data_IF_250039068293
#
_entry.id   IF_250039068293
#
_cell.length_a   1.000
_cell.length_b   1.000
_cell.length_c   1.000
_cell.angle_alpha   90.00
_cell.angle_beta   90.00
_cell.angle_gamma   90.00
#
_symmetry.space_group_name_H-M   'P 1'
#
loop_
_entity.id
_entity.type
_entity.pdbx_description
1 polymer ?
#
# COMPACT_ATOMS: atom_id res chain seq x y z
N UNK A 1 4.60 -14.71 25.90
CA UNK A 1 5.52 -15.57 24.58
C UNK A 1 6.75 -15.70 24.65
N UNK A 2 7.46 -17.25 24.82
CA UNK A 2 8.61 -17.45 24.62
C UNK A 2 9.46 -17.00 22.93
N UNK A 3 10.02 -16.19 22.96
CA UNK A 3 10.59 -16.12 21.55
C UNK A 3 12.29 -16.90 21.80
N UNK A 4 12.89 -17.52 21.00
CA UNK A 4 13.64 -18.37 20.84
C UNK A 4 15.38 -17.22 20.56
N UNK A 5 16.07 -17.55 21.32
CA UNK A 5 17.04 -16.84 20.87
C UNK A 5 17.48 -16.64 19.41
N UNK A 6 17.80 -15.33 18.49
CA UNK A 6 18.15 -15.65 16.82
C UNK A 6 19.21 -16.24 16.75
N UNK A 7 19.49 -17.13 16.15
CA UNK A 7 20.54 -17.59 15.69
C UNK A 7 21.97 -16.33 14.89
N UNK A 8 22.89 -16.83 15.35
CA UNK A 8 24.03 -15.60 14.78
C UNK A 8 24.90 -16.01 14.40
N UNK A 9 25.64 -15.31 13.45
CA UNK A 9 26.96 -15.84 12.78
C UNK A 9 27.66 -14.70 12.44
N UNK A 10 28.82 -15.33 12.38
CA UNK A 10 30.35 -14.17 11.90
C UNK A 10 30.83 -13.84 10.79
N UNK A 11 30.42 -12.81 9.86
CA UNK A 11 30.76 -12.55 8.49
C UNK A 11 31.91 -11.10 8.71
N UNK A 12 32.61 -11.16 7.35
CA UNK A 12 33.27 -9.90 7.10
C UNK A 12 32.67 -8.78 6.24
N UNK A 13 32.14 -7.35 7.31
CA UNK A 13 31.74 -6.24 6.10
C UNK A 13 32.79 -5.80 4.76
N UNK A 14 32.49 -6.21 3.99
CA UNK A 14 32.96 -6.14 2.71
C UNK A 14 32.98 -4.34 2.45
N UNK A 15 31.62 -3.88 2.35
CA UNK A 15 31.36 -2.43 2.30
C UNK A 15 29.83 -2.06 2.63
N UNK A 16 29.59 -0.64 2.56
CA UNK A 16 28.08 -0.27 2.65
C UNK A 16 27.55 0.22 1.69
N UNK A 17 26.47 -0.29 1.22
CA UNK A 17 25.50 0.85 0.27
C UNK A 17 24.57 1.49 0.82
N UNK A 18 23.90 2.74 -0.31
CA UNK A 18 22.79 3.23 0.69
C UNK A 18 21.65 3.09 -0.60
N UNK A 19 20.82 2.54 0.20
CA UNK A 19 19.22 2.43 -0.93
C UNK A 19 18.83 3.46 -0.59
N UNK A 20 17.81 4.22 -1.69
CA UNK A 20 16.73 5.26 -1.22
C UNK A 20 15.09 4.31 -1.84
N UNK A 21 14.42 4.36 -1.00
CA UNK A 21 13.00 4.01 -1.13
C UNK A 21 12.13 4.98 -1.93
N UNK A 22 11.15 4.35 -1.46
CA UNK A 22 9.89 5.02 -2.10
C UNK A 22 9.76 6.52 -1.83
N UNK A 23 9.67 6.99 -0.52
CA UNK A 23 9.30 7.73 0.11
C UNK A 23 10.28 9.02 0.76
N UNK A 24 11.83 8.82 -0.67
CA UNK A 24 13.27 8.87 -0.16
C UNK A 24 13.90 8.57 1.20
N UNK A 25 13.73 7.47 1.64
CA UNK A 25 14.01 7.01 3.07
C UNK A 25 15.45 6.78 2.65
N UNK A 26 16.82 6.69 3.23
CA UNK A 26 18.04 6.32 2.70
C UNK A 26 18.41 5.38 3.87
N UNK A 27 18.41 4.24 3.15
CA UNK A 27 19.00 2.90 3.98
C UNK A 27 20.28 2.65 3.47
N UNK A 28 21.42 2.56 4.70
CA UNK A 28 22.37 1.75 4.36
C UNK A 28 22.14 0.57 5.03
N UNK A 29 23.37 -0.24 3.71
CA UNK A 29 22.54 -1.86 3.59
C UNK A 29 24.13 -2.36 3.45
N UNK A 30 24.75 -2.81 4.45
CA UNK A 30 25.90 -3.61 4.07
C UNK A 30 25.94 -4.77 3.17
N UNK A 31 26.80 -5.02 3.03
CA UNK A 31 27.70 -6.18 1.95
C UNK A 31 28.29 -6.86 2.81
N UNK A 32 28.28 -7.93 2.47
CA UNK A 32 28.98 -9.00 3.68
C UNK A 32 29.58 -10.16 2.50
N UNK A 33 30.75 -10.53 3.02
CA UNK A 33 31.18 -12.50 2.75
C UNK A 33 30.01 -12.92 3.05
N UNK A 34 29.88 -13.70 1.85
CA UNK A 34 28.28 -14.26 1.98
C UNK A 34 28.59 -15.55 3.19
N UNK A 35 27.70 -15.83 3.94
CA UNK A 35 27.55 -17.12 4.99
C UNK A 35 26.35 -17.18 4.94
N UNK A 36 26.33 -18.56 5.83
CA UNK A 36 24.90 -19.39 5.67
C UNK A 36 24.44 -19.58 7.37
N UNK A 37 23.06 -18.78 7.52
CA UNK A 37 22.41 -18.24 8.22
C UNK A 37 21.07 -18.59 8.39
N UNK A 38 20.33 -19.75 9.30
CA UNK A 38 18.96 -20.18 9.22
C UNK A 38 18.75 -20.63 7.76
N UNK A 39 19.66 -21.82 7.38
CA UNK A 39 19.09 -22.07 5.80
C UNK A 39 19.32 -21.58 4.38
N UNK A 40 20.02 -20.13 4.51
CA UNK A 40 19.89 -19.71 3.42
C UNK A 40 21.33 -18.87 3.31
N UNK A 41 21.89 -18.19 2.48
CA UNK A 41 23.57 -17.73 2.30
C UNK A 41 22.82 -15.92 2.25
N UNK A 42 23.61 -15.06 3.49
CA UNK A 42 23.24 -14.02 3.09
C UNK A 42 24.54 -13.59 2.80
N UNK A 43 24.34 -12.33 2.29
CA UNK A 43 25.07 -11.41 1.40
C UNK A 43 24.90 -10.01 1.56
N UNK A 44 23.85 -9.65 2.08
CA UNK A 44 23.77 -8.18 2.48
C UNK A 44 22.68 -8.54 3.77
N UNK A 45 23.38 -7.50 4.53
CA UNK A 45 22.29 -7.00 6.00
C UNK A 45 21.68 -5.72 6.05
N UNK A 46 20.78 -5.29 6.42
CA UNK A 46 20.52 -4.16 7.11
C UNK A 46 21.16 -3.28 7.97
N UNK A 47 21.28 -2.32 8.14
CA UNK A 47 22.38 -1.15 9.16
C UNK A 47 20.90 -0.07 9.67
N UNK A 48 19.95 -0.29 9.18
CA UNK A 48 19.01 0.69 9.67
C UNK A 48 19.09 2.01 9.32
N UNK A 49 19.40 2.95 9.49
CA UNK A 49 20.25 4.37 9.68
C UNK A 49 21.13 4.39 10.09
N UNK A 50 22.09 5.85 10.33
CA UNK A 50 23.25 6.18 10.49
C UNK A 50 23.85 6.57 12.35
N UNK A 51 22.63 6.21 13.29
CA UNK A 51 22.61 6.25 14.15
C UNK A 51 23.18 4.92 14.57
N UNK A 52 22.57 3.57 13.77
CA UNK A 52 23.29 2.26 13.86
C UNK A 52 24.37 2.03 13.82
N UNK A 53 24.73 2.98 12.56
CA UNK A 53 26.62 2.71 12.11
C UNK A 53 26.95 3.14 13.31
N UNK A 54 26.70 4.42 14.22
CA UNK A 54 27.33 5.18 14.78
C UNK A 54 27.62 4.42 16.33
N UNK A 55 26.15 3.77 16.53
CA UNK A 55 26.14 2.51 17.95
C UNK A 55 27.19 2.12 17.75
N UNK A 56 27.26 1.06 16.46
CA UNK A 56 28.45 0.19 16.41
C UNK A 56 29.50 0.05 16.14
N UNK A 57 29.95 1.44 16.28
CA UNK A 57 30.96 2.13 15.97
C UNK A 57 31.78 1.42 14.78
N UNK A 58 30.96 0.95 13.35
CA UNK A 58 30.81 0.53 12.75
C UNK A 58 32.26 0.49 11.45
N UNK A 59 33.42 -0.38 11.07
CA UNK A 59 34.77 0.12 10.23
C UNK A 59 34.07 -0.97 9.30
N UNK A 60 34.79 -0.45 8.39
CA UNK A 60 35.17 -1.22 6.61
C UNK A 60 36.30 -2.77 7.28
N UNK A 61 35.60 -3.50 6.47
CA UNK A 61 36.86 -4.94 7.31
C UNK A 61 36.49 -5.51 8.81
N UNK A 62 35.46 -4.80 9.33
CA UNK A 62 35.31 -5.67 10.77
C UNK A 62 34.05 -7.03 10.39
N UNK A 63 34.82 -7.73 11.53
CA UNK A 63 33.78 -8.90 11.58
C UNK A 63 32.73 -8.67 12.08
N UNK A 64 31.45 -9.36 11.70
CA UNK A 64 30.12 -8.34 12.19
C UNK A 64 29.19 -9.79 12.50
N UNK A 65 28.40 -9.47 13.59
CA UNK A 65 27.54 -10.41 13.86
C UNK A 65 26.38 -10.19 13.25
N UNK A 66 25.63 -11.01 12.70
CA UNK A 66 24.23 -11.07 11.42
C UNK A 66 23.10 -11.99 12.14
N UNK A 67 22.44 -11.64 12.19
CA UNK A 67 20.97 -12.05 12.75
C UNK A 67 19.80 -12.02 11.56
N UNK A 68 18.69 -12.86 11.14
CA UNK A 68 17.58 -12.58 10.86
C UNK A 68 16.83 -12.42 11.53
N UNK A 69 16.13 -10.66 11.50
CA UNK A 69 15.18 -9.75 12.21
C UNK A 69 13.70 -11.09 12.22
N UNK A 70 12.79 -11.82 12.75
CA UNK A 70 12.01 -12.35 12.33
C UNK A 70 12.07 -13.49 11.47
N UNK A 71 13.35 -14.39 11.34
CA UNK A 71 13.84 -15.23 10.39
C UNK A 71 13.62 -14.77 9.18
N UNK A 72 13.51 -13.16 8.71
CA UNK A 72 13.38 -13.07 7.58
C UNK A 72 14.50 -11.91 7.23
N UNK A 73 14.37 -11.33 7.55
CA UNK A 73 15.88 -9.96 7.23
C UNK A 73 16.73 -10.15 8.34
N UNK A 74 17.96 -9.69 6.98
CA UNK A 74 19.00 -9.75 7.57
C UNK A 74 19.21 -8.37 8.34
N UNK A 75 19.97 -8.59 9.52
CA UNK A 75 20.02 -7.29 10.41
C UNK A 75 21.61 -7.38 10.77
N UNK A 76 22.58 -6.13 11.00
CA UNK A 76 23.40 -6.32 12.03
C UNK A 76 23.36 -5.92 13.49
N UNK A 77 23.71 -6.80 14.55
CA UNK A 77 23.98 -6.82 16.16
C UNK A 77 24.73 -6.38 16.20
N UNK A 78 26.09 -6.58 15.86
CA UNK A 78 27.16 -5.98 16.86
C UNK A 78 28.58 -6.19 15.78
N UNK A 79 29.93 -6.06 16.35
CA UNK A 79 31.07 -5.70 15.81
C UNK A 79 32.07 -6.95 16.74
N UNK A 80 32.58 -7.36 16.33
CA UNK A 80 33.79 -8.11 16.70
C UNK A 80 34.95 -7.33 17.02
N UNK A 81 35.05 -6.11 18.11
CA UNK A 81 35.93 -5.35 18.17
C UNK A 81 37.25 -5.94 18.19
N UNK A 82 37.44 -7.30 18.80
CA UNK A 82 38.79 -7.54 19.12
C UNK A 82 39.80 -8.61 17.81
N UNK A 83 38.81 -8.58 16.73
CA UNK A 83 39.38 -8.93 15.48
C UNK A 83 39.82 -7.50 14.66
N UNK A 84 39.36 -6.12 15.01
CA UNK A 84 39.81 -5.01 14.02
C UNK A 84 41.09 -4.75 13.71
N UNK A 85 41.37 -5.05 12.51
CA UNK A 85 42.69 -4.14 12.28
C UNK A 85 43.27 -2.91 12.49
N UNK A 86 43.87 -2.76 12.58
CA UNK A 86 44.88 -1.29 13.13
C UNK A 86 44.64 -0.49 11.86
N UNK A 87 44.20 1.00 11.84
CA UNK A 87 43.75 1.60 10.56
C UNK A 87 42.58 1.59 10.11
N UNK A 88 41.77 0.43 10.96
CA UNK A 88 40.69 0.30 9.44
C UNK A 88 39.81 1.68 9.67
N UNK A 89 39.31 1.30 8.49
CA UNK A 89 38.28 2.88 7.85
C UNK A 89 36.71 2.86 8.52
N UNK A 90 36.35 4.19 9.46
CA UNK A 90 35.21 4.07 9.87
C UNK A 90 34.16 4.08 8.72
N UNK A 91 33.05 3.93 8.87
CA UNK A 91 31.72 3.61 8.04
C UNK A 91 30.87 4.83 8.17
N UNK A 92 31.23 6.23 7.56
CA UNK A 92 30.55 6.93 7.34
C UNK A 92 28.88 7.35 6.86
N UNK A 93 27.78 7.70 6.95
CA UNK A 93 26.74 8.00 6.27
C UNK A 93 26.70 9.16 5.60
N UNK A 94 26.63 9.10 4.25
CA UNK A 94 26.47 9.84 3.48
C UNK A 94 25.57 11.28 3.59
N UNK A 95 25.63 12.07 2.47
CA UNK A 95 25.32 13.49 3.02
C UNK A 95 24.51 14.43 1.92
N UNK A 96 25.02 12.91 1.04
CA UNK A 96 24.46 13.31 -1.07
C UNK A 96 23.09 12.05 -0.97
N UNK A 97 22.40 12.10 -1.64
CA UNK A 97 21.67 11.00 -2.27
C UNK A 97 22.09 10.23 -3.69
N UNK A 98 22.37 8.99 -3.46
CA UNK A 98 23.58 8.23 -4.26
C UNK A 98 22.87 7.97 -5.40
N UNK A 99 21.66 8.21 -5.69
CA UNK A 99 20.91 8.43 -6.65
C UNK A 99 20.31 9.79 -7.84
N UNK A 100 20.84 10.86 -7.00
CA UNK A 100 20.15 11.96 -7.85
C UNK A 100 21.21 13.26 -6.91
N UNK A 101 22.01 12.70 -6.37
CA UNK A 101 23.41 14.19 -5.77
C UNK A 101 22.53 14.97 -4.87
N UNK A 102 21.13 15.25 -4.49
CA UNK A 102 20.63 16.14 -3.92
C UNK A 102 20.88 16.07 -2.53
N UNK A 103 21.11 17.23 -1.33
CA UNK A 103 21.49 16.93 -0.09
C UNK A 103 20.13 16.67 0.71
N UNK A 104 20.69 15.48 1.61
CA UNK A 104 19.54 14.63 2.53
C UNK A 104 19.12 15.49 3.49
N UNK A 105 18.58 14.84 4.14
CA UNK A 105 17.48 16.53 5.02
C UNK A 105 17.50 14.72 5.86
N UNK A 106 17.59 15.54 7.52
CA UNK A 106 16.84 14.73 8.55
C UNK A 106 15.85 15.37 8.98
N UNK A 107 14.63 15.21 9.84
CA UNK A 107 13.64 16.08 10.22
C UNK A 107 13.73 15.77 11.97
N UNK A 108 13.58 16.67 12.59
CA UNK A 108 13.87 16.65 14.27
C UNK A 108 13.34 15.44 14.67
N UNK A 109 13.50 14.88 15.53
CA UNK A 109 13.05 13.46 16.23
C UNK A 109 12.95 12.11 15.05
N UNK A 110 13.51 12.27 14.02
CA UNK A 110 13.72 10.85 12.62
C UNK A 110 14.90 10.08 12.98
N UNK A 111 14.76 9.33 13.13
CA UNK A 111 15.98 8.56 12.78
C UNK A 111 16.78 8.41 11.99
N UNK A 112 15.91 8.58 10.67
CA UNK A 112 16.29 8.48 9.06
C UNK A 112 16.69 9.73 8.33
N UNK A 113 17.06 9.56 7.26
CA UNK A 113 17.62 10.50 6.86
C UNK A 113 17.20 9.96 5.24
N UNK A 114 16.66 11.68 4.23
CA UNK A 114 15.74 11.12 3.13
C UNK A 114 16.43 12.00 2.45
N UNK A 115 15.79 11.50 1.27
CA UNK A 115 16.09 12.41 0.13
C UNK A 115 14.69 13.13 -0.02
N UNK A 116 14.98 14.91 -0.45
CA UNK A 116 14.22 15.70 -0.09
C UNK A 116 13.62 16.04 -1.82
N UNK A 117 14.10 15.26 -2.97
CA UNK A 117 13.54 15.78 -4.65
C UNK A 117 13.06 14.32 -4.76
N UNK A 118 11.50 14.12 -4.03
CA UNK A 118 10.71 13.50 -4.64
C UNK A 118 9.97 13.55 -6.30
N UNK A 119 10.10 14.22 -7.19
CA UNK A 119 9.68 14.86 -8.08
C UNK A 119 10.97 14.38 -9.19
N UNK A 120 12.17 14.37 -8.19
CA UNK A 120 13.32 13.61 -9.58
C UNK A 120 13.95 12.42 -9.45
N UNK A 121 14.04 12.26 -8.60
CA UNK A 121 14.89 11.25 -8.40
C UNK A 121 14.38 9.99 -8.38
N UNK A 122 14.85 9.41 -9.24
CA UNK A 122 14.86 7.67 -10.12
C UNK A 122 13.54 6.92 -9.33
N UNK A 123 14.78 6.40 -8.10
CA UNK A 123 14.24 5.25 -7.24
C UNK A 123 13.10 5.58 -6.56
N UNK A 124 12.48 7.19 -6.20
CA UNK A 124 11.83 7.53 -5.84
C UNK A 124 10.43 8.04 -6.60
N UNK A 125 10.71 8.17 -7.89
CA UNK A 125 9.23 7.74 -9.43
C UNK A 125 8.79 6.74 -9.52
N UNK A 126 10.02 5.78 -9.80
CA UNK A 126 9.62 4.52 -9.81
C UNK A 126 8.84 3.29 -8.78
N UNK A 127 9.66 3.57 -7.46
CA UNK A 127 8.34 3.20 -6.23
C UNK A 127 7.29 3.62 -6.41
N UNK A 128 6.91 4.81 -6.60
CA UNK A 128 5.66 5.47 -6.30
C UNK A 128 4.87 5.01 -7.24
N UNK A 129 5.31 4.47 -8.61
CA UNK A 129 4.84 4.07 -9.60
C UNK A 129 4.39 2.57 -9.31
N UNK A 130 5.42 1.87 -9.11
CA UNK A 130 4.76 0.29 -8.22
C UNK A 130 3.77 0.16 -6.95
N UNK A 131 4.14 1.64 -6.02
CA UNK A 131 3.13 1.40 -5.47
C UNK A 131 1.60 1.80 -5.90
N UNK A 132 1.54 2.69 -6.84
CA UNK A 132 0.43 3.09 -7.34
C UNK A 132 -0.02 1.79 -8.06
N UNK A 133 0.17 0.91 -9.00
CA UNK A 133 -0.13 -0.18 -9.28
C UNK A 133 -0.16 -1.48 -8.55
N UNK A 134 -0.23 -1.27 -7.13
CA UNK A 134 0.00 -2.37 -6.39
C UNK A 134 -1.42 -2.86 -6.14
N UNK A 135 -1.37 -4.25 -6.15
CA UNK A 135 -2.42 -5.06 -5.36
C UNK A 135 -3.89 -4.45 -4.94
N UNK A 136 -3.17 -3.91 -3.65
CA UNK A 136 -4.06 -3.06 -2.95
C UNK A 136 -4.51 -1.61 -3.18
N UNK A 137 -3.51 -1.34 -4.03
CA UNK A 137 -3.91 0.14 -4.56
C UNK A 137 -4.83 0.10 -6.54
N UNK A 138 -4.32 0.35 -7.29
CA UNK A 138 -4.78 0.79 -8.44
C UNK A 138 -4.81 -1.12 -8.92
N UNK A 139 -4.59 -2.07 -8.71
CA UNK A 139 -4.32 -3.44 -9.23
C UNK A 139 -4.13 -3.67 -10.20
N UNK A 140 -2.97 -3.03 -10.93
CA UNK A 140 -2.48 -2.83 -12.30
C UNK A 140 -1.82 -4.04 -12.59
N UNK A 141 -1.80 -5.22 -13.10
CA UNK A 141 -1.37 -6.42 -13.67
C UNK A 141 -0.79 -6.40 -14.64
N UNK A 142 0.63 -6.76 -14.67
CA UNK A 142 1.13 -6.88 -16.20
C UNK A 142 2.22 -6.25 -15.91
N UNK A 143 2.72 -5.26 -15.05
CA UNK A 143 4.01 -3.81 -14.84
C UNK A 143 4.54 -4.66 -13.29
N UNK A 144 5.57 -5.56 -13.46
CA UNK A 144 6.57 -5.47 -12.62
C UNK A 144 8.01 -4.15 -12.49
N UNK A 145 8.42 -5.05 -12.01
CA UNK A 145 9.45 -3.71 -11.67
C UNK A 145 10.70 -3.46 -12.81
N UNK A 146 10.95 -4.58 -13.40
CA UNK A 146 11.98 -4.80 -14.35
C UNK A 146 10.76 -3.58 -15.72
N UNK A 147 9.98 -3.70 -16.14
CA UNK A 147 8.97 -3.02 -17.02
C UNK A 147 8.68 -1.47 -16.52
N UNK A 148 8.43 -1.27 -15.45
CA UNK A 148 8.41 -0.24 -15.11
C UNK A 148 10.23 0.41 -15.52
N UNK A 149 10.57 -0.06 -15.00
CA UNK A 149 12.34 0.00 -15.37
C UNK A 149 12.60 0.42 -16.86
N UNK A 150 12.09 -0.28 -17.54
CA UNK A 150 12.30 -0.37 -19.53
C UNK A 150 11.14 0.64 -19.59
N UNK A 151 10.40 0.58 -19.27
CA UNK A 151 8.92 1.88 -19.21
C UNK A 151 9.90 3.69 -19.22
N UNK A 152 10.56 3.75 -17.90
CA UNK A 152 10.95 4.88 -17.23
C UNK A 152 11.75 5.05 -18.10
N UNK A 153 13.57 3.77 -18.53
CA UNK A 153 14.30 4.32 -19.19
C UNK A 153 13.85 5.03 -20.51
N UNK A 154 13.27 4.35 -21.34
CA UNK A 154 12.61 4.94 -22.64
C UNK A 154 11.99 6.26 -22.32
N UNK A 155 11.30 6.49 -21.28
CA UNK A 155 10.80 8.05 -21.31
C UNK A 155 9.35 8.00 -21.13
N UNK A 156 8.88 6.58 -21.43
CA UNK A 156 7.48 6.38 -21.71
C UNK A 156 6.58 7.14 -20.66
N UNK A 157 6.94 6.33 -19.45
CA UNK A 157 6.83 7.03 -18.07
C UNK A 157 7.80 7.86 -17.21
N UNK A 158 6.68 9.07 -16.36
CA UNK A 158 7.56 9.80 -15.19
C UNK A 158 7.38 9.74 -13.91
N UNK A 159 6.13 9.45 -14.23
CA UNK A 159 4.77 9.47 -13.27
C UNK A 159 3.63 8.39 -13.40
N UNK A 160 2.85 8.30 -12.26
CA UNK A 160 1.72 6.78 -12.80
C UNK A 160 0.87 7.73 -13.22
N UNK A 161 0.42 8.95 -13.30
CA UNK A 161 -0.49 9.20 -14.69
C UNK A 161 -0.51 9.25 -16.10
N UNK A 162 0.89 9.05 -16.33
CA UNK A 162 1.08 8.88 -17.76
C UNK A 162 1.19 7.58 -17.90
N UNK A 163 0.71 6.11 -16.94
CA UNK A 163 0.06 4.84 -17.60
C UNK A 163 -1.09 5.01 -18.32
N UNK A 164 -2.13 5.87 -17.72
CA UNK A 164 -3.41 6.10 -18.69
C UNK A 164 -3.11 6.93 -20.22
N UNK A 165 -1.81 7.10 -20.61
CA UNK A 165 -1.60 7.73 -21.60
C UNK A 165 -1.29 6.68 -23.08
N UNK A 166 -0.26 5.52 -22.03
CA UNK A 166 0.37 4.47 -22.86
C UNK A 166 -0.78 3.88 -23.64
N UNK A 167 -0.13 3.65 -25.16
CA UNK A 167 -0.90 2.98 -26.08
C UNK A 167 0.08 1.63 -26.01
N UNK A 168 -0.91 0.33 -26.81
CA UNK A 168 -0.36 -0.82 -27.01
C UNK A 168 0.92 -1.25 -27.88
N UNK A 169 0.65 0.32 -28.92
CA UNK A 169 1.89 0.04 -30.38
C UNK A 169 3.59 0.51 -29.53
N UNK A 170 3.27 1.25 -28.18
CA UNK A 170 4.52 1.83 -28.01
C UNK A 170 5.04 0.42 -26.84
N UNK A 171 4.53 -0.51 -26.56
CA UNK A 171 4.35 -1.31 -25.46
C UNK A 171 5.22 -2.56 -26.33
N UNK A 172 4.48 -3.29 -27.84
CA UNK A 172 5.07 -4.37 -28.84
C UNK A 172 5.85 -4.03 -28.84
N UNK A 173 6.96 -3.03 -28.99
CA UNK A 173 8.75 -3.06 -29.40
C UNK A 173 9.12 -3.51 -28.49
N UNK A 174 8.80 -3.47 -27.38
CA UNK A 174 9.73 -3.17 -26.21
C UNK A 174 10.20 -4.35 -25.79
N UNK A 175 11.60 -4.70 -25.18
CA UNK A 175 12.24 -6.08 -25.19
C UNK A 175 10.79 -6.83 -23.90
N UNK A 176 10.77 -7.88 -24.08
CA UNK A 176 10.20 -9.03 -23.36
C UNK A 176 8.35 -8.73 -23.35
N UNK A 177 8.13 -7.80 -24.38
CA UNK A 177 6.84 -7.45 -24.82
C UNK A 177 6.00 -7.68 -25.75
N UNK A 178 5.46 -8.81 -26.34
CA UNK A 178 4.52 -8.78 -27.48
C UNK A 178 3.48 -8.62 -27.16
N UNK A 179 2.18 -8.75 -28.05
CA UNK A 179 0.82 -8.18 -28.70
C UNK A 179 0.07 -8.58 -27.74
N UNK A 180 0.56 -9.50 -27.07
CA UNK A 180 -0.54 -10.50 -25.91
C UNK A 180 -0.49 -9.44 -24.44
N UNK A 181 0.96 -9.64 -24.40
CA UNK A 181 1.11 -8.78 -23.27
C UNK A 181 1.11 -7.24 -23.00
N UNK A 182 1.18 -6.33 -23.85
CA UNK A 182 0.70 -5.31 -24.03
C UNK A 182 -0.75 -4.56 -23.88
N UNK A 183 -1.46 -5.94 -24.52
CA UNK A 183 -3.07 -5.85 -24.83
C UNK A 183 -3.47 -6.01 -23.04
N UNK A 184 -2.41 -6.85 -22.35
CA UNK A 184 -3.00 -7.16 -21.18
C UNK A 184 -2.79 -6.16 -20.31
N UNK A 185 -2.00 -5.67 -20.26
CA UNK A 185 -1.48 -4.41 -19.85
C UNK A 185 -2.51 -3.05 -20.27
N UNK A 186 -2.68 -2.75 -21.32
CA UNK A 186 -3.75 -1.81 -21.32
C UNK A 186 -5.17 -1.91 -21.02
N UNK A 187 -5.45 -3.47 -21.30
CA UNK A 187 -6.68 -3.76 -20.37
C UNK A 187 -6.56 -3.12 -18.81
N UNK A 188 -5.86 -3.46 -18.28
CA UNK A 188 -5.44 -3.89 -16.60
C UNK A 188 -5.23 -2.18 -16.33
N UNK A 189 -5.20 -0.93 -16.74
CA UNK A 189 -4.35 0.04 -16.78
C UNK A 189 -6.31 0.58 -17.12
N UNK A 190 -6.48 -0.10 -18.11
CA UNK A 190 -8.45 0.80 -18.08
C UNK A 190 -9.39 -0.01 -17.34
N UNK A 191 -9.34 -1.27 -16.82
CA UNK A 191 -9.78 -1.47 -15.73
C UNK A 191 -9.54 -0.82 -14.31
N UNK A 192 -8.80 -0.64 -13.99
CA UNK A 192 -8.67 0.49 -12.77
C UNK A 192 -9.20 1.71 -12.65
N UNK A 193 -9.67 2.29 -13.88
CA UNK A 193 -10.59 3.24 -13.73
C UNK A 193 -12.21 3.02 -12.57
N UNK A 194 -12.44 1.70 -12.61
CA UNK A 194 -13.38 1.13 -11.67
C UNK A 194 -13.21 1.28 -10.32
N UNK A 195 -11.60 1.48 -10.01
CA UNK A 195 -11.32 1.39 -8.83
C UNK A 195 -11.68 2.20 -7.49
N UNK A 196 -12.06 1.75 -6.49
CA UNK A 196 -13.01 2.01 -5.58
C UNK A 196 -11.83 3.60 -4.52
N UNK A 197 -12.53 4.49 -4.67
CA UNK A 197 -11.95 5.72 -3.73
C UNK A 197 -10.75 6.09 -2.96
N UNK A 198 -11.44 4.54 -1.86
CA UNK A 198 -10.08 4.75 -0.58
C UNK A 198 -9.29 3.92 -1.01
N UNK A 199 -9.37 3.17 -2.43
CA UNK A 199 -7.58 2.72 -2.67
C UNK A 199 -6.90 3.44 -3.65
N UNK A 200 -7.73 4.29 -4.19
CA UNK A 200 -7.11 5.63 -4.86
C UNK A 200 -6.42 6.49 -4.31
N UNK A 201 -7.18 7.11 -3.00
CA UNK A 201 -6.64 7.69 -2.00
C UNK A 201 -5.02 6.80 -1.62
N UNK A 202 -5.51 5.25 -1.10
CA UNK A 202 -3.96 4.57 -0.72
C UNK A 202 -3.08 5.05 -2.09
N UNK A 203 -3.79 4.61 -3.08
CA UNK A 203 -2.72 4.77 -4.64
C UNK A 203 -2.00 5.87 -4.62
N UNK A 204 -2.54 7.59 -4.09
CA UNK A 204 -1.72 8.41 -4.09
C UNK A 204 -0.37 8.89 -3.73
N UNK A 205 -0.45 7.30 -2.51
CA UNK A 205 1.07 6.99 -1.59
C UNK A 205 1.55 8.40 -0.38
N UNK A 206 0.37 8.96 -0.32
CA UNK A 206 0.12 10.09 0.53
C UNK A 206 1.35 9.50 1.88
N UNK A 207 2.55 10.57 2.48
CA UNK A 207 3.18 9.77 3.64
C UNK A 207 1.94 9.45 4.51
N UNK A 208 2.48 8.10 5.57
CA UNK A 208 2.07 7.94 6.56
C UNK A 208 0.50 7.68 6.42
N UNK A 209 -0.35 7.87 5.01
CA UNK A 209 -1.69 7.57 4.55
C UNK A 209 -1.36 5.78 4.30
N UNK A 210 -1.67 4.56 4.95
CA UNK A 210 -1.74 3.40 5.08
C UNK A 210 -3.53 3.03 4.49
N UNK A 211 -3.66 1.41 4.11
CA UNK A 211 -4.91 1.25 3.35
C UNK A 211 -6.00 1.76 4.57
N UNK A 212 -6.03 1.12 5.62
CA UNK A 212 -6.79 1.33 6.87
C UNK A 212 -7.27 3.18 6.86
N UNK A 213 -6.38 4.22 6.83
CA UNK A 213 -6.00 5.43 6.91
C UNK A 213 -7.25 6.22 5.95
N UNK A 214 -6.79 5.58 4.89
CA UNK A 214 -7.59 5.66 3.47
C UNK A 214 -9.11 5.29 3.29
N UNK A 215 -9.26 4.62 3.95
CA UNK A 215 -10.49 3.97 4.21
C UNK A 215 -11.72 4.58 5.26
N UNK A 216 -10.50 5.22 6.43
CA UNK A 216 -11.40 6.17 7.36
C UNK A 216 -11.56 7.57 7.17
N UNK A 217 -10.56 7.75 6.04
CA UNK A 217 -10.34 9.80 5.58
C UNK A 217 -11.50 9.11 4.07
N UNK A 218 -11.72 8.03 3.30
CA UNK A 218 -12.69 7.85 2.48
C UNK A 218 -14.41 8.04 2.72
N UNK A 219 -14.41 7.29 4.09
CA UNK A 219 -15.48 7.16 5.12
C UNK A 219 -16.30 8.96 5.31
N UNK A 220 -15.20 9.92 5.47
CA UNK A 220 -15.27 11.29 6.13
C UNK A 220 -15.51 12.38 4.94
N UNK A 221 -14.79 12.13 4.04
CA UNK A 221 -14.64 12.92 3.33
C UNK A 221 -15.04 12.71 1.41
N UNK A 222 -16.29 12.49 1.09
CA UNK A 222 -16.81 11.36 0.19
C UNK A 222 -16.07 11.96 -1.21
N UNK A 223 -15.58 13.29 -1.28
CA UNK A 223 -14.26 13.48 -2.78
C UNK A 223 -13.17 13.80 -1.95
N UNK A 224 -12.63 13.61 -3.07
CA UNK A 224 -10.95 14.37 -2.94
C UNK A 224 -11.28 15.97 -2.87
N UNK A 225 -12.24 16.91 -3.80
CA UNK A 225 -12.22 18.15 -3.42
C UNK A 225 -12.81 18.45 -1.83
N UNK A 226 -13.61 17.59 -1.31
CA UNK A 226 -13.72 17.93 0.55
C UNK A 226 -12.82 17.58 0.91
N UNK A 227 -11.49 16.46 0.89
CA UNK A 227 -10.66 16.28 1.20
C UNK A 227 -9.19 17.52 1.38
N UNK A 228 -9.01 17.74 -0.07
CA UNK A 228 -8.78 19.31 -0.09
C UNK A 228 -8.38 20.31 0.51
N UNK A 229 -9.50 20.83 1.03
CA UNK A 229 -10.36 21.46 1.50
C UNK A 229 -9.99 21.31 3.33
N UNK A 230 -9.72 20.55 3.53
CA UNK A 230 -9.49 19.84 5.08
C UNK A 230 -8.35 20.36 5.62
N UNK A 231 -8.64 20.92 6.72
CA UNK A 231 -7.06 22.05 7.46
C UNK A 231 -6.40 20.66 8.60
N UNK A 232 -5.76 20.84 9.15
CA UNK A 232 -5.29 20.07 10.33
C UNK A 232 -6.24 19.37 11.12
N UNK A 233 -7.15 20.35 12.26
CA UNK A 233 -8.06 20.56 13.25
C UNK A 233 -9.19 19.43 12.58
N UNK A 234 -9.98 19.41 11.62
CA UNK A 234 -10.89 18.82 10.85
C UNK A 234 -10.14 17.63 10.33
N UNK A 235 -8.73 17.41 10.43
CA UNK A 235 -8.52 16.07 10.20
C UNK A 235 -8.32 15.33 11.40
N UNK A 236 -7.54 15.98 12.36
CA UNK A 236 -7.03 15.44 13.53
C UNK A 236 -8.25 15.42 14.33
N UNK A 237 -9.35 15.38 14.17
CA UNK A 237 -10.60 14.97 14.97
C UNK A 237 -11.31 13.84 14.85
N UNK A 238 -10.74 13.48 13.35
CA UNK A 238 -11.15 11.43 13.24
C UNK A 238 -10.10 10.94 14.47
N UNK A 239 -10.80 10.41 14.41
CA UNK A 239 -10.12 8.98 15.31
C UNK A 239 -9.38 8.11 14.42
N UNK A 240 -7.74 8.08 15.22
CA UNK A 240 -6.79 7.14 14.55
C UNK A 240 -5.55 8.16 13.06
N UNK A 241 -6.11 9.58 12.80
CA UNK A 241 -5.37 10.49 12.08
C UNK A 241 -4.66 11.35 13.39
N UNK A 242 -3.55 11.36 13.79
CA UNK A 242 -2.90 12.17 14.24
C UNK A 242 -2.06 13.16 13.45
N UNK A 243 -1.31 14.21 14.54
CA UNK A 243 -1.08 15.04 14.02
C UNK A 243 0.13 15.07 12.46
N UNK A 244 0.86 13.86 13.04
CA UNK A 244 2.23 13.65 11.66
C UNK A 244 1.34 13.36 10.23
N UNK A 245 -0.07 12.78 10.63
CA UNK A 245 -0.69 12.06 9.10
C UNK A 245 -1.58 13.25 9.01
N UNK A 246 -2.11 14.05 9.78
CA UNK A 246 -2.91 15.20 9.40
C UNK A 246 -1.85 16.29 8.31
N UNK A 247 -0.79 16.49 9.08
CA UNK A 247 0.20 17.24 8.43
C UNK A 247 0.85 17.02 7.13
N UNK A 248 0.73 15.49 6.64
CA UNK A 248 1.24 14.87 5.58
C UNK A 248 -0.04 15.09 4.10
N UNK A 249 -0.87 14.83 4.94
CA UNK A 249 -2.43 14.89 4.19
C UNK A 249 -2.38 16.77 3.78
N UNK A 250 -2.13 17.40 4.48
CA UNK A 250 -2.23 18.97 3.79
C UNK A 250 -1.34 19.29 3.56
N UNK A 251 -0.13 18.89 3.17
CA UNK A 251 1.14 19.46 2.59
C UNK A 251 1.01 18.23 0.83
N UNK A 252 0.13 17.36 1.03
CA UNK A 252 0.29 16.63 -0.20
C UNK A 252 -0.52 17.57 -1.13
N UNK A 253 -1.89 18.13 -0.65
CA UNK A 253 -2.44 18.74 -1.48
C UNK A 253 -2.48 20.08 -1.44
N UNK A 254 -1.16 20.40 -0.79
CA UNK A 254 -0.66 21.94 -0.67
C UNK A 254 0.52 22.07 -2.28
N UNK A 255 0.88 20.92 -2.62
CA UNK A 255 1.51 21.00 -3.67
C UNK A 255 0.95 21.09 -4.81
N UNK A 256 1.72 22.38 -5.94
CA UNK A 256 0.93 21.76 -7.12
C UNK A 256 1.21 20.95 -8.15
N UNK A 257 2.01 20.38 -7.60
CA UNK A 257 2.58 19.18 -8.67
C UNK A 257 1.86 17.77 -8.17
N UNK A 258 1.57 17.28 -7.33
CA UNK A 258 0.71 16.31 -6.55
C UNK A 258 -1.07 16.97 -6.99
N UNK A 259 -1.37 18.48 -7.42
CA UNK A 259 -2.23 19.09 -7.70
C UNK A 259 -2.77 18.71 -9.07
N UNK A 260 -1.90 18.58 -9.73
CA UNK A 260 -1.77 18.91 -11.33
C UNK A 260 -1.73 16.92 -11.41
N UNK A 261 -0.83 16.18 -11.13
CA UNK A 261 -1.13 14.85 -11.56
C UNK A 261 -2.44 14.10 -10.71
N UNK A 262 -2.98 15.07 -9.69
CA UNK A 262 -4.78 14.70 -9.83
C UNK A 262 -5.78 15.26 -10.66
N UNK A 263 -5.35 16.01 -11.05
CA UNK A 263 -6.49 16.73 -12.31
C UNK A 263 -6.17 15.99 -13.73
N UNK A 264 -4.81 15.35 -13.85
CA UNK A 264 -4.62 14.35 -15.04
C UNK A 264 -5.01 13.40 -14.77
N UNK A 265 -5.04 12.66 -13.59
CA UNK A 265 -5.87 11.04 -13.08
C UNK A 265 -7.05 11.60 -13.60
N UNK A 266 -7.70 12.81 -13.03
CA UNK A 266 -9.43 12.85 -12.69
C UNK A 266 -9.91 13.08 -14.36
N UNK A 267 -9.10 13.80 -15.69
CA UNK A 267 -9.45 13.71 -17.17
C UNK A 267 -9.15 12.32 -17.64
N UNK A 268 -8.80 11.54 -17.27
CA UNK A 268 -8.94 10.30 -17.36
C UNK A 268 -9.95 9.27 -16.69
N UNK A 269 -10.79 9.93 -16.05
CA UNK A 269 -11.63 8.88 -15.60
C UNK A 269 -11.63 8.71 -14.03
N UNK A 270 -10.87 8.73 -13.74
CA UNK A 270 -10.26 7.81 -12.02
C UNK A 270 -11.24 8.29 -11.17
N UNK A 271 -12.15 7.58 -10.74
CA UNK A 271 -13.11 7.82 -9.34
C UNK A 271 -12.19 8.55 -8.20
N UNK A 272 -12.26 9.74 -7.98
CA UNK A 272 -12.15 10.43 -6.89
C UNK A 272 -13.23 10.49 -5.86
N UNK A 273 -14.60 10.05 -5.77
CA UNK A 273 -15.63 10.17 -4.98
C UNK A 273 -15.80 8.87 -4.44
N UNK A 274 -16.14 9.00 -3.13
CA UNK A 274 -16.69 7.24 -2.35
C UNK A 274 -17.82 7.30 -3.35
N UNK A 275 -18.57 5.88 -3.45
CA UNK A 275 -19.90 5.44 -3.14
C UNK A 275 -20.65 6.96 -2.69
N UNK A 276 -21.63 7.75 -3.53
CA UNK A 276 -22.55 8.51 -3.19
C UNK A 276 -23.14 7.58 -2.14
N UNK A 277 -22.84 8.26 -0.63
CA UNK A 277 -23.35 7.58 0.83
C UNK A 277 -25.04 6.96 -0.32
N UNK A 278 -24.95 6.12 -0.15
CA UNK A 278 -26.36 5.58 -0.77
C UNK A 278 -27.70 6.61 0.41
N UNK A 279 -28.32 7.35 -0.56
CA UNK A 279 -29.06 8.16 0.01
C UNK A 279 -29.89 7.17 0.50
N UNK A 280 -30.01 7.01 2.12
CA UNK A 280 -30.96 5.97 2.69
C UNK A 280 -32.74 6.84 2.49
N UNK A 281 -33.12 6.42 1.10
CA UNK A 281 -34.56 6.91 0.93
C UNK A 281 -35.27 6.42 1.20
N UNK A 282 -35.02 4.54 1.88
CA UNK A 282 -36.06 3.99 3.00
C UNK A 282 -35.53 3.84 4.27
N UNK A 283 -36.40 2.89 4.87
CA UNK A 283 -36.15 2.66 6.44
C UNK A 283 -36.48 1.02 6.82
N UNK A 284 -36.85 0.97 5.71
CA UNK A 284 -37.48 -1.00 6.08
C UNK A 284 -36.45 -1.56 6.50
N UNK A 285 -35.02 -1.72 6.58
CA UNK A 285 -33.99 -1.97 6.97
C UNK A 285 -33.56 -1.35 8.37
N UNK A 286 -34.12 -0.58 8.85
CA UNK A 286 -32.95 0.50 9.80
C UNK A 286 -32.94 -0.70 10.87
N UNK A 287 -31.40 -0.09 11.39
CA UNK A 287 -31.12 -1.74 12.45
C UNK A 287 -30.60 -2.72 12.37
N UNK A 288 -30.92 -3.16 11.06
CA UNK A 288 -31.05 -4.43 10.66
C UNK A 288 -29.44 -4.73 9.99
N UNK A 289 -28.81 -5.39 10.76
CA UNK A 289 -27.73 -6.17 9.86
C UNK A 289 -27.90 -7.40 9.72
N UNK A 290 -27.61 -7.66 7.86
CA UNK A 290 -27.75 -8.95 6.85
C UNK A 290 -26.24 -9.21 6.07
N UNK A 291 -26.23 -10.19 6.60
CA UNK A 291 -25.34 -11.02 6.13
C UNK A 291 -25.64 -11.71 4.46
N UNK A 292 -24.97 -11.43 3.08
CA UNK A 292 -25.48 -12.10 1.95
C UNK A 292 -24.34 -13.29 1.40
N UNK A 293 -24.79 -14.62 1.52
CA UNK A 293 -24.70 -15.49 0.65
C UNK A 293 -25.20 -16.48 -0.07
N UNK A 294 -24.31 -17.22 -0.84
CA UNK A 294 -25.30 -18.17 -2.00
C UNK A 294 -24.96 -17.39 -3.69
N UNK A 295 -25.25 -17.83 -4.47
CA UNK A 295 -25.44 -16.88 -6.13
C UNK A 295 -27.08 -16.58 -6.59
N UNK A 296 -27.13 -15.33 -6.90
CA UNK A 296 -28.55 -14.96 -6.92
C UNK A 296 -28.37 -14.78 -8.45
N UNK A 297 -29.96 -14.15 -8.72
CA UNK A 297 -30.50 -14.52 -10.56
C UNK A 297 -30.90 -13.41 -10.56
N UNK A 298 -31.61 -12.40 -9.82
CA UNK A 298 -32.21 -11.22 -9.76
C UNK A 298 -31.45 -9.98 -10.10
N UNK A 299 -30.39 -9.96 -9.02
CA UNK A 299 -29.58 -8.89 -8.59
C UNK A 299 -27.95 -9.35 -8.12
N UNK A 300 -27.15 -8.32 -8.67
CA UNK A 300 -25.53 -9.13 -8.05
C UNK A 300 -25.38 -9.12 -7.17
N UNK A 301 -24.44 -9.56 -6.21
CA UNK A 301 -24.32 -9.33 -4.94
C UNK A 301 -23.87 -8.42 -4.14
N UNK A 302 -23.28 -7.26 -5.47
CA UNK A 302 -23.01 -5.85 -5.05
C UNK A 302 -24.30 -4.63 -4.75
N UNK A 303 -25.49 -4.99 -5.77
CA UNK A 303 -26.64 -4.59 -6.15
C UNK A 303 -27.58 -4.49 -4.73
N UNK A 304 -27.43 -5.93 -4.44
CA UNK A 304 -27.98 -6.26 -3.02
C UNK A 304 -27.65 -5.72 -2.25
N UNK A 305 -26.07 -5.00 -1.53
CA UNK A 305 -25.36 -4.41 -0.82
C UNK A 305 -26.24 -3.45 -0.97
N UNK A 306 -25.99 -2.97 -1.96
CA UNK A 306 -26.74 -1.52 -2.19
C UNK A 306 -27.93 -1.24 -1.76
N UNK A 307 -29.44 -2.49 -1.86
CA UNK A 307 -30.45 -2.27 -1.60
C UNK A 307 -30.63 -2.23 -0.24
N UNK A 308 -29.81 -3.13 0.49
CA UNK A 308 -29.85 -3.18 1.91
C UNK A 308 -29.39 -1.39 2.49
N UNK A 309 -28.07 -1.13 2.27
CA UNK A 309 -27.69 0.08 2.68
C UNK A 309 -28.75 1.75 2.12
N UNK A 310 -29.40 1.32 1.10
CA UNK A 310 -30.29 2.31 0.75
C UNK A 310 -31.64 2.13 1.05
N UNK A 311 -31.68 1.41 2.02
CA UNK A 311 -32.76 1.51 2.63
C UNK A 311 -32.97 1.04 4.57
N UNK A 312 -31.49 1.91 4.60
CA UNK A 312 -31.47 1.79 5.92
C UNK A 312 -30.41 0.54 6.86
N UNK A 313 -30.42 -0.62 6.17
CA UNK A 313 -30.06 -1.51 7.27
C UNK A 313 -28.11 -1.42 6.57
N UNK A 314 -27.40 -2.36 7.23
CA UNK A 314 -25.96 -2.82 7.09
C UNK A 314 -25.76 -4.25 7.15
N UNK A 315 -24.87 -4.29 6.24
CA UNK A 315 -24.06 -5.32 5.06
C UNK A 315 -22.88 -5.58 6.14
N UNK A 316 -23.00 -7.02 6.82
CA UNK A 316 -21.92 -7.64 7.33
C UNK A 316 -21.09 -9.42 6.91
N UNK A 317 -20.07 -8.69 6.60
CA UNK A 317 -19.13 -10.00 6.05
C UNK A 317 -18.86 -11.27 7.12
N UNK A 318 -19.50 -11.69 8.26
CA UNK A 318 -19.46 -12.81 9.12
C UNK A 318 -20.48 -13.13 9.73
N UNK A 319 -21.16 -13.79 10.18
CA UNK A 319 -22.10 -14.45 11.00
C UNK A 319 -21.84 -14.39 12.40
N UNK A 320 -22.47 -13.27 12.71
CA UNK A 320 -22.72 -12.86 14.89
C UNK A 320 -23.73 -12.83 15.39
N UNK A 321 -24.15 -12.96 16.44
CA UNK A 321 -25.32 -12.68 17.18
C UNK A 321 -26.16 -11.19 16.97
N UNK A 322 -25.49 -10.64 16.46
CA UNK A 322 -25.94 -9.56 16.20
C UNK A 322 -26.99 -9.62 14.61
N UNK A 323 -26.54 -10.48 13.72
CA UNK A 323 -26.91 -10.70 12.64
C UNK A 323 -28.33 -10.49 12.27
N UNK A 324 -29.43 -9.85 11.44
CA UNK A 324 -30.72 -9.94 11.84
C UNK A 324 -31.18 -11.30 10.90
N UNK A 325 -30.89 -11.24 9.71
CA UNK A 325 -31.93 -12.46 8.99
C UNK A 325 -30.17 -12.72 7.94
N UNK A 326 -29.80 -13.51 6.90
CA UNK A 326 -29.23 -14.07 6.08
C UNK A 326 -29.78 -13.98 4.68
N UNK A 327 -29.55 -12.83 3.70
CA UNK A 327 -30.01 -13.12 2.57
C UNK A 327 -29.38 -14.32 1.92
N UNK A 328 -30.22 -15.02 1.61
CA UNK A 328 -29.53 -16.60 0.68
C UNK A 328 -30.49 -16.63 -0.58
N UNK A 329 -28.92 -16.52 -1.28
CA UNK A 329 -29.12 -17.09 -2.83
C UNK A 329 -28.97 -18.77 -2.98
N UNK A 330 -29.12 -18.89 -4.24
CA UNK A 330 -28.39 -20.26 -4.66
C UNK A 330 -27.03 -20.74 -4.09
N UNK A 331 -27.02 -22.24 -3.64
CA UNK A 331 -26.10 -22.27 -3.16
C UNK A 331 -24.84 -22.13 -2.06
N UNK A 332 -25.82 -21.27 -1.21
CA UNK A 332 -25.30 -21.35 -0.22
C UNK A 332 -24.99 -22.37 0.66
N UNK A 333 -23.34 -22.03 1.19
CA UNK A 333 -22.74 -22.87 1.48
C UNK A 333 -23.11 -23.40 2.76
N UNK A 334 -22.54 -25.06 3.20
CA UNK A 334 -23.55 -26.20 3.95
C UNK A 334 -23.25 -25.65 5.76
N UNK A 335 -21.79 -24.84 5.88
CA UNK A 335 -21.39 -24.27 6.93
C UNK A 335 -21.96 -23.54 7.33
N UNK A 336 -22.43 -22.20 6.33
CA UNK A 336 -23.31 -21.17 6.79
C UNK A 336 -24.39 -21.56 7.44
N UNK A 337 -25.05 -22.15 6.43
CA UNK A 337 -26.61 -22.68 6.66
C UNK A 337 -26.71 -23.38 8.33
N UNK A 338 -26.00 -24.38 8.54
CA UNK A 338 -25.96 -24.77 10.31
C UNK A 338 -25.68 -24.19 11.20
N UNK A 339 -24.37 -23.23 11.18
CA UNK A 339 -24.49 -22.15 11.94
C UNK A 339 -25.57 -20.74 11.61
N UNK A 340 -26.10 -20.82 11.05
CA UNK A 340 -27.58 -19.66 10.56
C UNK A 340 -28.71 -20.90 11.38
N UNK A 341 -29.07 -21.84 11.40
CA UNK A 341 -30.29 -22.79 12.40
C UNK A 341 -29.29 -22.46 13.48
N UNK A 342 -28.45 -23.26 14.09
CA UNK A 342 -28.10 -23.44 15.69
C UNK A 342 -27.97 -22.12 16.19
N UNK A 343 -27.62 -20.58 15.71
CA UNK A 343 -27.72 -19.07 16.20
C UNK A 343 -29.32 -18.61 15.95
N UNK A 344 -30.59 -19.43 15.20
CA UNK A 344 -31.32 -19.22 15.45
C UNK A 344 -32.26 -17.90 14.19
N UNK A 345 -30.77 -17.44 13.29
CA UNK A 345 -30.77 -17.00 12.43
C UNK A 345 -31.30 -16.92 11.56
N UNK A 346 -32.29 -16.43 10.37
CA UNK A 346 -33.44 -16.12 9.57
C UNK A 346 -33.08 -16.40 8.45
N UNK A 347 -32.91 -17.08 7.52
CA UNK A 347 -32.60 -16.96 6.25
C UNK A 347 -34.17 -16.62 5.31
N UNK A 348 -33.60 -15.65 4.68
CA UNK A 348 -34.24 -14.98 3.48
C UNK A 348 -33.79 -14.92 2.29
N UNK A 349 -35.12 -15.56 1.33
CA UNK A 349 -34.87 -15.52 -0.26
C UNK A 349 -34.59 -13.91 -0.64
N UNK A 350 -34.15 -13.90 -1.79
CA UNK A 350 -34.06 -13.02 -2.63
C UNK A 350 -35.74 -12.61 -3.16
N UNK A 351 -36.57 -13.04 -3.40
CA UNK A 351 -37.74 -12.63 -3.72
C UNK A 351 -38.93 -12.27 -2.29
N UNK A 352 -38.65 -13.16 -0.99
CA UNK A 352 -38.99 -12.35 0.53
C UNK A 352 -38.07 -10.78 0.70
N UNK A 353 -36.85 -11.05 0.31
CA UNK A 353 -36.32 -9.64 0.43
C UNK A 353 -36.68 -8.26 -0.24
N UNK A 354 -36.84 -8.65 -1.73
CA UNK A 354 -37.54 -7.73 -2.66
C UNK A 354 -38.47 -7.23 -2.28
N UNK A 355 -39.47 -8.16 -1.76
CA UNK A 355 -40.76 -7.68 -1.19
C UNK A 355 -40.98 -6.88 0.19
N UNK A 356 -39.83 -6.97 0.72
CA UNK A 356 -39.86 -6.56 1.66
C UNK A 356 -39.65 -4.89 1.97
N UNK A 357 -38.32 -5.14 0.93
CA UNK A 357 -38.18 -3.28 0.74
C UNK A 357 -38.78 -2.52 -0.31
N UNK A 358 -39.78 -3.61 -1.12
CA UNK A 358 -41.07 -3.11 -2.15
C UNK A 358 -40.57 -2.80 -3.78
N UNK A 359 -39.72 -3.54 -3.94
CA UNK A 359 -38.75 -3.80 -5.49
C UNK A 359 -39.38 -4.49 -6.07
N UNK A 360 -40.47 -5.80 -5.80
CA UNK A 360 -40.78 -6.59 -6.76
C UNK A 360 -41.93 -5.77 -7.55
#
# INVERSE_FOLDING_TARGET
AYKYKAEQVTTRLLSVSFQVGRTGNVTPVANLEPVLLAGSTVKRATLHNADQINLLDLHLDDMVYVEKGGEIIPKIVGVDHSSRAKGSKPVVFINTCPECGTPLVRNEGEANHFCPNYLHCPPQLKGRIEHFISRKAMDIDGLGEETIDLLFSKGLIRNYADLYELKAEQLVPLERLGEKSAGNIIRSIRASLETPYHRVLFALGIRHVGETVAKTIASRFPSIDDLMKADNEQLKSIREIGPKIASSIVAFFSDPDNILIINRLRSFGINFSGDKKTDITGDKLKGKSILISGVFTKHSREEYKYLIEKNGGRNVSALSGNTSFILAGENMGPSKRLKAEEAGIPLMSESEFLKLIGEE
#
